data_IF_715847291842
#
_entry.id   IF_715847291842
#
_cell.length_a   1.000
_cell.length_b   1.000
_cell.length_c   1.000
_cell.angle_alpha   90.00
_cell.angle_beta   90.00
_cell.angle_gamma   90.00
#
_symmetry.space_group_name_H-M   'P 1'
#
loop_
_entity.id
_entity.type
_entity.pdbx_description
1 polymer ?
#
# COMPACT_ATOMS: atom_id res chain seq x y z
N UNK A 1 16.04 13.31 5.31
CA UNK A 1 16.22 12.50 3.79
C UNK A 1 17.68 11.71 4.02
N UNK A 2 18.98 12.61 4.06
CA UNK A 2 20.63 11.83 4.38
C UNK A 2 20.59 10.62 5.40
N UNK A 3 19.71 11.25 6.61
CA UNK A 3 19.59 10.41 7.42
C UNK A 3 19.18 8.67 7.30
N UNK A 4 18.21 8.47 6.74
CA UNK A 4 17.53 7.51 6.27
C UNK A 4 18.70 7.14 5.10
N UNK A 5 18.63 7.71 3.66
CA UNK A 5 19.88 7.28 3.07
C UNK A 5 21.04 6.46 3.50
N UNK A 6 21.56 7.14 4.44
CA UNK A 6 22.54 6.63 5.36
C UNK A 6 22.75 5.35 6.32
N UNK A 7 21.22 5.44 6.53
CA UNK A 7 20.91 3.88 7.59
C UNK A 7 20.10 2.84 6.48
N UNK A 8 20.07 3.38 5.16
CA UNK A 8 19.88 2.00 3.98
C UNK A 8 20.94 1.71 3.75
N UNK A 9 22.33 2.79 3.39
CA UNK A 9 23.32 1.77 2.75
C UNK A 9 23.82 1.19 4.02
N UNK A 10 24.46 1.29 5.14
CA UNK A 10 24.44 0.52 6.41
C UNK A 10 23.95 -0.65 6.45
N UNK A 11 22.61 -0.75 6.50
CA UNK A 11 21.96 -1.89 6.41
C UNK A 11 22.27 -3.17 4.90
N UNK A 12 22.68 -2.13 3.98
CA UNK A 12 22.58 -2.95 2.75
C UNK A 12 24.12 -3.93 2.66
N UNK A 13 25.46 -3.08 3.36
CA UNK A 13 26.06 -3.75 3.75
C UNK A 13 26.57 -4.54 4.97
N UNK A 14 25.32 -4.68 5.74
CA UNK A 14 25.38 -5.89 7.30
C UNK A 14 24.54 -6.96 6.40
N UNK A 15 23.40 -6.64 6.17
CA UNK A 15 22.33 -7.93 5.73
C UNK A 15 22.61 -8.14 4.15
N UNK A 16 22.45 -7.65 3.29
CA UNK A 16 23.11 -8.49 1.88
C UNK A 16 22.06 -8.80 1.25
N UNK A 17 20.80 -8.71 2.08
CA UNK A 17 19.40 -8.98 0.98
C UNK A 17 18.68 -7.35 1.03
N UNK A 18 17.73 -7.22 -0.34
CA UNK A 18 16.98 -5.88 -0.41
C UNK A 18 15.90 -5.22 0.30
N UNK A 19 16.14 -3.93 0.99
CA UNK A 19 15.67 -3.76 1.79
C UNK A 19 14.51 -2.71 1.07
N UNK A 20 13.14 -3.11 1.47
CA UNK A 20 11.92 -2.31 1.57
C UNK A 20 11.71 -1.13 2.51
N UNK A 21 11.36 -0.08 2.29
CA UNK A 21 11.12 0.54 3.23
C UNK A 21 9.47 1.28 3.47
N UNK A 22 8.60 1.25 4.23
CA UNK A 22 7.48 1.08 4.19
C UNK A 22 7.09 2.96 4.28
N UNK A 23 5.83 3.33 3.70
CA UNK A 23 5.13 3.92 4.99
C UNK A 23 3.97 3.93 5.57
N UNK A 24 4.08 4.95 6.42
CA UNK A 24 4.00 4.68 7.91
C UNK A 24 1.95 5.86 7.81
N UNK A 25 1.26 5.34 9.12
CA UNK A 25 -0.02 5.89 8.97
C UNK A 25 1.02 7.31 10.12
N UNK A 26 0.01 8.47 10.14
CA UNK A 26 0.25 9.83 11.06
C UNK A 26 -0.62 10.38 11.57
N UNK A 27 -0.72 10.53 12.82
CA UNK A 27 -1.93 11.87 13.02
C UNK A 27 -1.35 13.15 12.54
N UNK A 28 -0.61 13.30 12.52
CA UNK A 28 -0.19 15.10 12.57
C UNK A 28 0.72 15.28 11.61
N UNK A 29 0.37 16.14 10.35
CA UNK A 29 0.84 15.76 9.29
C UNK A 29 2.26 16.97 9.87
N UNK A 30 3.23 16.97 9.23
CA UNK A 30 4.41 17.96 9.51
C UNK A 30 4.63 18.51 7.99
N UNK A 31 4.99 20.12 8.70
CA UNK A 31 5.15 20.67 7.66
C UNK A 31 6.25 20.39 6.84
N UNK A 32 6.33 20.57 5.50
CA UNK A 32 7.52 20.06 4.93
C UNK A 32 7.79 20.85 3.17
N UNK A 33 8.57 20.65 2.14
CA UNK A 33 8.68 20.98 1.16
C UNK A 33 8.34 20.74 0.12
N UNK A 34 8.42 19.21 0.49
CA UNK A 34 7.99 17.97 -0.29
C UNK A 34 6.47 17.45 0.12
N UNK A 35 5.61 16.94 -1.20
CA UNK A 35 4.21 15.55 -0.26
C UNK A 35 5.33 14.77 0.24
N UNK A 36 4.45 13.55 0.63
CA UNK A 36 4.65 12.50 1.16
C UNK A 36 4.92 11.43 -0.06
N UNK A 37 4.34 11.74 -1.33
CA UNK A 37 4.95 10.67 -2.80
C UNK A 37 6.15 11.16 -2.98
N UNK A 38 6.11 12.53 -2.96
CA UNK A 38 7.58 13.21 -3.65
C UNK A 38 8.63 12.79 -2.09
N UNK A 39 8.53 12.81 -0.88
CA UNK A 39 9.56 12.24 -0.06
C UNK A 39 9.77 10.82 -0.32
N UNK A 40 9.05 9.77 -0.03
CA UNK A 40 8.89 8.60 -0.29
C UNK A 40 10.10 8.17 -2.08
N UNK A 41 9.25 9.30 -3.09
CA UNK A 41 10.08 8.51 -4.31
C UNK A 41 11.14 9.22 -4.19
N UNK A 42 12.01 10.21 -3.49
CA UNK A 42 12.95 10.57 -3.29
C UNK A 42 14.11 9.95 -2.60
N UNK A 43 13.56 9.02 -1.56
CA UNK A 43 14.18 8.56 -0.56
C UNK A 43 14.60 6.93 -1.27
N UNK A 44 13.55 6.44 -2.01
CA UNK A 44 13.81 5.03 -2.63
C UNK A 44 14.55 5.10 -3.94
N UNK A 45 14.71 6.55 -4.13
CA UNK A 45 15.75 6.36 -5.82
C UNK A 45 17.00 6.81 -5.30
N UNK A 46 17.10 7.83 -3.96
CA UNK A 46 18.82 8.50 -3.55
C UNK A 46 19.02 6.77 -2.94
N UNK A 47 18.43 6.11 -2.01
CA UNK A 47 18.68 5.08 -1.46
C UNK A 47 18.73 3.87 -2.05
N UNK A 48 18.67 3.60 -3.39
CA UNK A 48 18.50 2.95 -4.09
C UNK A 48 17.83 1.24 -3.60
N UNK A 49 16.79 1.35 -2.75
CA UNK A 49 15.38 0.54 -2.46
C UNK A 49 14.42 0.73 -2.52
N UNK A 50 13.91 -0.66 -2.42
CA UNK A 50 12.62 -0.96 -2.47
C UNK A 50 11.17 -0.22 -1.91
N UNK A 51 10.07 -0.04 -1.74
CA UNK A 51 8.75 0.47 -1.57
C UNK A 51 8.20 -1.04 -0.53
N UNK A 52 7.87 -0.96 0.39
CA UNK A 52 6.80 -1.47 1.17
C UNK A 52 5.36 -0.68 1.21
N UNK A 53 4.67 -0.85 0.26
CA UNK A 53 2.89 -0.36 0.21
C UNK A 53 2.38 -0.50 1.70
N UNK A 54 2.35 -0.09 2.37
CA UNK A 54 0.81 -0.41 3.27
C UNK A 54 -0.40 0.38 2.80
N UNK A 55 -1.19 -0.55 2.25
CA UNK A 55 -2.22 0.34 1.64
C UNK A 55 -3.81 0.89 2.93
N UNK A 56 -3.84 0.16 4.05
CA UNK A 56 -4.44 0.69 5.02
C UNK A 56 -3.87 1.91 5.84
N UNK A 57 -2.18 2.14 5.74
CA UNK A 57 -1.74 3.11 5.88
C UNK A 57 -2.05 4.49 5.05
N UNK A 58 -2.10 4.03 3.81
CA UNK A 58 -2.74 4.85 2.85
C UNK A 58 -3.64 5.44 3.03
N UNK A 59 -5.08 4.49 3.14
CA UNK A 59 -6.18 5.08 3.09
C UNK A 59 -6.36 5.60 4.93
N UNK A 60 -5.79 5.15 5.75
CA UNK A 60 -5.82 5.86 7.31
C UNK A 60 -5.19 7.31 6.99
N UNK A 61 -4.33 7.64 6.64
CA UNK A 61 -4.03 8.74 6.33
C UNK A 61 -5.15 10.20 5.07
N UNK A 62 -5.41 9.24 4.14
CA UNK A 62 -6.21 9.97 2.89
C UNK A 62 -7.75 10.55 3.85
N UNK A 63 -7.95 9.48 4.97
CA UNK A 63 -8.95 9.90 5.48
C UNK A 63 -9.23 10.96 6.19
N UNK A 64 -7.70 10.64 7.58
CA UNK A 64 -7.77 11.62 8.22
C UNK A 64 -6.87 13.18 7.83
N UNK A 65 -6.58 13.05 6.55
CA UNK A 65 -5.63 14.50 6.59
C UNK A 65 -7.02 14.91 4.90
N UNK A 66 -7.55 14.35 4.45
CA UNK A 66 -8.69 14.49 3.03
C UNK A 66 -8.15 14.99 2.20
N UNK A 67 -7.40 13.74 1.56
CA UNK A 67 -6.59 13.52 0.17
C UNK A 67 -7.08 12.69 -0.23
N UNK A 68 -7.17 12.34 -1.78
CA UNK A 68 -6.89 11.28 -2.47
C UNK A 68 -6.17 10.34 -2.45
N UNK A 69 -6.38 9.11 -2.02
CA UNK A 69 -5.47 7.97 -2.27
C UNK A 69 -4.81 7.52 -3.36
N UNK A 70 -5.89 7.11 -4.13
CA UNK A 70 -5.33 6.97 -5.80
C UNK A 70 -4.23 8.47 -6.33
N UNK A 71 -4.82 9.35 -5.96
CA UNK A 71 -3.74 10.22 -6.43
C UNK A 71 -2.55 9.92 -5.87
N UNK A 72 -2.39 9.89 -4.63
CA UNK A 72 -0.90 9.30 -3.94
C UNK A 72 -0.48 8.43 -3.95
N UNK A 73 -1.14 7.25 -4.46
CA UNK A 73 -0.23 5.74 -4.91
C UNK A 73 0.14 6.32 -6.38
N UNK A 74 -0.83 6.96 -7.30
CA UNK A 74 -0.13 6.74 -8.70
C UNK A 74 1.22 8.01 -8.58
N UNK A 75 0.54 9.07 -7.75
CA UNK A 75 2.52 9.84 -7.68
C UNK A 75 3.07 9.31 -6.78
N UNK A 76 3.77 7.79 -6.67
CA UNK A 76 4.89 6.70 -6.60
C UNK A 76 5.18 6.20 -7.45
N UNK A 77 6.60 5.86 -7.32
CA UNK A 77 7.32 4.72 -7.78
C UNK A 77 7.36 3.19 -7.90
N UNK A 78 5.73 3.21 -8.62
CA UNK A 78 5.11 1.59 -8.92
C UNK A 78 6.20 0.79 -8.99
N UNK A 79 7.11 0.46 -10.02
CA UNK A 79 8.48 -0.03 -10.17
C UNK A 79 8.76 -0.55 -9.17
N UNK A 80 9.29 0.24 -8.31
CA UNK A 80 9.64 -0.02 -6.62
C UNK A 80 8.90 -0.78 -5.40
N UNK A 81 7.68 -0.85 -6.06
CA UNK A 81 6.61 -1.77 -4.95
C UNK A 81 7.08 -2.88 -5.30
N UNK A 82 7.61 -3.44 -4.04
CA UNK A 82 7.53 -5.10 -4.21
C UNK A 82 6.70 -5.84 -2.96
N UNK A 83 6.54 -5.10 -2.07
CA UNK A 83 5.63 -5.77 -1.04
C UNK A 83 4.18 -5.11 -1.02
N UNK A 84 3.23 -5.05 -0.37
CA UNK A 84 2.22 -4.64 -0.58
C UNK A 84 1.50 -5.10 1.19
N UNK A 85 1.40 -4.18 2.20
CA UNK A 85 0.69 -5.00 3.32
C UNK A 85 -0.99 -4.04 3.48
N UNK A 86 -2.39 -4.97 3.91
CA UNK A 86 -3.39 -4.75 3.94
C UNK A 86 -3.65 -5.34 5.22
N UNK A 87 -4.61 -4.14 5.82
CA UNK A 87 -5.24 -4.72 7.50
C UNK A 87 -6.51 -3.57 7.39
N UNK A 88 -7.30 -3.45 8.93
CA UNK A 88 -8.24 -2.93 8.68
C UNK A 88 -7.73 -2.41 10.62
N UNK A 89 -8.57 -0.65 10.55
CA UNK A 89 -8.26 -0.21 11.49
C UNK A 89 -9.73 -0.12 12.54
N UNK A 90 -9.46 0.90 13.30
CA UNK A 90 -11.36 1.24 13.91
C UNK A 90 -11.09 2.62 13.44
N UNK A 91 -12.29 3.61 13.78
CA UNK A 91 -12.64 4.96 14.55
C UNK A 91 -12.84 5.72 15.59
N UNK A 92 -11.96 6.32 15.95
CA UNK A 92 -11.29 6.85 17.21
C UNK A 92 -11.60 8.24 17.74
N UNK A 93 -12.41 9.00 18.39
CA UNK A 93 -12.69 10.75 18.42
C UNK A 93 -12.36 11.36 17.49
N UNK A 94 -13.41 10.67 16.15
CA UNK A 94 -13.50 11.42 14.64
C UNK A 94 -11.86 10.66 13.77
N UNK A 95 -11.10 10.43 14.13
CA UNK A 95 -9.78 10.05 13.48
C UNK A 95 -10.10 7.88 13.81
N UNK A 96 -9.68 7.88 12.06
CA UNK A 96 -9.26 6.70 11.75
C UNK A 96 -7.81 6.08 12.47
N UNK A 97 -7.98 5.07 13.11
CA UNK A 97 -6.59 4.50 13.64
C UNK A 97 -6.24 3.16 12.97
N UNK A 98 -5.17 3.07 12.71
CA UNK A 98 -4.15 1.99 12.12
C UNK A 98 -3.55 1.24 13.25
N UNK A 99 -4.77 0.48 13.54
CA UNK A 99 -4.30 -0.46 14.81
C UNK A 99 -4.25 -1.78 14.05
N UNK A 100 -4.81 -2.32 12.82
CA UNK A 100 -4.51 -3.71 12.26
C UNK A 100 -5.57 -4.80 13.02
N UNK A 101 -6.65 -4.44 13.81
CA UNK A 101 -7.27 -5.21 14.64
C UNK A 101 -8.53 -5.18 13.50
N UNK A 102 -9.11 -5.00 12.53
CA UNK A 102 -10.43 -5.02 12.40
C UNK A 102 -10.06 -5.57 10.38
N UNK A 103 -11.10 -6.08 9.69
CA UNK A 103 -10.89 -7.25 8.27
C UNK A 103 -10.72 -5.51 7.63
N UNK A 104 -10.10 -5.81 6.61
CA UNK A 104 -9.46 -4.87 5.29
C UNK A 104 -10.57 -4.51 5.09
N UNK A 105 -10.91 -3.10 4.97
CA UNK A 105 -12.30 -2.80 4.41
C UNK A 105 -12.21 -2.51 2.48
N UNK A 106 -13.66 -2.27 2.05
CA UNK A 106 -13.30 -2.25 0.52
C UNK A 106 -12.71 -1.51 0.27
N UNK A 107 -12.39 -0.11 0.73
CA UNK A 107 -11.55 1.19 -0.08
C UNK A 107 -10.24 0.69 -0.15
N UNK A 108 -9.52 -0.28 0.89
CA UNK A 108 -8.18 -0.88 1.03
C UNK A 108 -8.55 -2.05 -0.24
N UNK A 109 -8.93 -2.92 -0.45
CA UNK A 109 -9.27 -3.91 -1.50
C UNK A 109 -9.30 -3.06 -2.88
N UNK A 110 -10.28 -2.02 -2.97
CA UNK A 110 -10.00 -0.82 -4.45
C UNK A 110 -8.70 -0.32 -4.63
N UNK A 111 -7.63 0.01 -3.00
CA UNK A 111 -6.12 0.30 -3.90
C UNK A 111 -5.64 -0.65 -4.19
N UNK A 112 -6.06 -1.79 -3.73
CA UNK A 112 -4.95 -3.29 -3.86
C UNK A 112 -4.99 -3.29 -5.29
N UNK A 113 -6.63 -3.47 -5.60
CA UNK A 113 -6.68 -3.50 -7.33
C UNK A 113 -6.26 -2.46 -8.46
N UNK A 114 -5.98 -1.50 -7.73
CA UNK A 114 -5.52 -0.35 -8.18
C UNK A 114 -3.44 -0.60 -8.62
N UNK A 115 -3.44 -1.06 -7.64
CA UNK A 115 -1.71 -1.14 -7.57
C UNK A 115 -1.38 -2.26 -8.38
N UNK A 116 -1.93 -3.22 -7.98
CA UNK A 116 -1.93 -4.75 -8.59
C UNK A 116 -2.14 -4.56 -10.49
N UNK A 117 -3.05 -3.85 -11.07
CA UNK A 117 -3.40 -3.59 -12.18
C UNK A 117 -1.87 -2.32 -13.09
N UNK A 118 -0.47 -1.93 -11.99
CA UNK A 118 0.10 -1.04 -12.11
C UNK A 118 1.73 -1.90 -11.78
N UNK A 119 1.55 -2.96 -11.03
CA UNK A 119 2.56 -2.78 -10.21
C UNK A 119 2.93 -4.51 -10.47
N UNK A 120 4.60 -5.09 -10.96
CA UNK A 120 4.73 -6.70 -10.19
C UNK A 120 4.65 -6.73 -8.66
N UNK A 121 3.77 -7.28 -7.94
CA UNK A 121 3.92 -7.68 -6.51
C UNK A 121 4.91 -8.49 -6.18
N UNK A 122 5.52 -8.84 -5.10
CA UNK A 122 6.45 -10.30 -5.33
C UNK A 122 5.89 -10.63 -4.14
N UNK A 123 5.11 -10.02 -2.98
CA UNK A 123 3.93 -10.53 -1.61
C UNK A 123 3.14 -9.47 -1.68
N UNK A 124 1.79 -9.74 -0.95
CA UNK A 124 0.75 -9.39 -0.10
C UNK A 124 0.31 -9.79 1.27
N UNK A 125 0.85 -8.77 1.58
CA UNK A 125 0.18 -9.44 3.62
C UNK A 125 -1.08 -8.73 3.99
N UNK A 126 -1.61 -9.72 4.58
CA UNK A 126 -2.51 -9.75 5.55
C UNK A 126 -2.08 -9.46 6.40
N UNK A 127 -2.27 -7.90 7.33
CA UNK A 127 -1.50 -7.99 8.96
C UNK A 127 -2.67 -7.78 10.02
N UNK A 128 -2.91 -8.32 11.09
CA UNK A 128 -3.42 -8.78 12.05
C UNK A 128 -3.13 -8.39 13.31
N UNK A 129 -2.56 -7.73 13.76
CA UNK A 129 -1.87 -6.76 15.55
C UNK A 129 -2.36 -7.43 16.43
N UNK A 130 -3.84 -6.90 16.86
CA UNK A 130 -4.54 -7.24 17.86
C UNK A 130 -6.23 -7.54 17.07
N UNK A 131 -6.66 -8.01 18.35
CA UNK A 131 -8.44 -8.84 18.07
C UNK A 131 -8.22 -9.82 16.92
N UNK A 132 -7.22 -10.68 17.11
CA UNK A 132 -7.27 -12.02 16.17
C UNK A 132 -8.38 -12.49 15.62
N UNK A 133 -9.06 -12.59 14.27
CA UNK A 133 -9.94 -12.97 14.52
C UNK A 133 -9.92 -15.16 14.31
N UNK A 134 -10.90 -15.56 13.95
CA UNK A 134 -10.88 -17.16 13.71
C UNK A 134 -9.95 -17.12 11.67
N UNK A 135 -9.50 -18.11 12.49
CA UNK A 135 -8.67 -18.76 11.21
C UNK A 135 -8.94 -18.72 9.58
N UNK A 136 -10.35 -18.72 9.45
CA UNK A 136 -10.85 -18.90 8.48
C UNK A 136 -11.63 -17.58 7.75
N UNK A 137 -11.35 -16.26 8.74
CA UNK A 137 -11.78 -15.07 8.69
C UNK A 137 -10.40 -14.68 7.68
N UNK A 138 -9.46 -14.86 8.05
CA UNK A 138 -8.00 -14.55 7.78
C UNK A 138 -7.69 -15.45 6.19
N UNK A 139 -8.36 -16.67 6.39
CA UNK A 139 -8.12 -17.28 5.10
C UNK A 139 -8.93 -16.51 3.90
N UNK A 140 -10.30 -15.97 4.38
CA UNK A 140 -10.95 -15.51 3.23
C UNK A 140 -10.22 -14.15 2.76
N UNK A 141 -9.74 -13.26 3.50
CA UNK A 141 -9.08 -12.04 3.10
C UNK A 141 -7.48 -13.04 2.27
N UNK A 142 -6.85 -13.49 2.31
CA UNK A 142 -6.09 -14.25 1.72
C UNK A 142 -6.67 -14.20 0.71
N UNK A 143 -7.90 -15.97 0.30
CA UNK A 143 -8.55 -15.87 -1.15
C UNK A 143 -8.61 -14.69 -1.75
N UNK A 144 -9.46 -13.20 -1.63
CA UNK A 144 -9.24 -11.96 -2.04
C UNK A 144 -8.29 -11.52 -2.56
N UNK A 145 -6.98 -11.12 -2.01
CA UNK A 145 -5.94 -10.91 -2.17
C UNK A 145 -5.69 -12.04 -3.41
N UNK A 146 -5.70 -12.89 -3.34
CA UNK A 146 -5.23 -14.05 -4.09
C UNK A 146 -5.58 -14.00 -5.43
N UNK A 147 -7.75 -13.52 -5.93
CA UNK A 147 -8.21 -13.47 -6.45
C UNK A 147 -7.76 -12.11 -7.33
N UNK A 148 -7.91 -10.95 -7.19
CA UNK A 148 -7.07 -9.93 -7.60
C UNK A 148 -6.27 -9.78 -8.06
N UNK A 149 -5.01 -10.76 -7.63
CA UNK A 149 -3.76 -10.71 -7.97
C UNK A 149 -3.91 -11.81 -9.41
N UNK A 150 -4.52 -12.62 -9.56
CA UNK A 150 -4.77 -13.37 -10.60
C UNK A 150 -5.80 -12.79 -11.80
N UNK A 151 -6.70 -11.78 -11.36
CA UNK A 151 -6.87 -11.17 -13.01
C UNK A 151 -5.93 -9.53 -12.99
N UNK A 152 -4.78 -10.21 -12.47
CA UNK A 152 -3.27 -9.22 -12.73
C UNK A 152 -4.27 -7.80 -14.54
N UNK A 153 -2.54 -7.48 -14.96
CA UNK A 153 -3.17 -5.77 -15.79
C UNK A 153 -3.67 -6.12 -17.32
N UNK A 154 -3.33 -7.64 -17.43
CA UNK A 154 -3.82 -8.34 -18.97
C UNK A 154 -5.42 -8.51 -19.25
N UNK A 155 -5.62 -9.02 -17.61
CA UNK A 155 -7.31 -9.34 -17.74
C UNK A 155 -8.22 -8.29 -17.28
N UNK A 156 -8.13 -7.25 -16.64
CA UNK A 156 -8.78 -5.73 -16.60
C UNK A 156 -8.50 -4.95 -17.63
N UNK A 157 -7.71 -5.04 -18.37
CA UNK A 157 -7.61 -4.36 -19.60
C UNK A 157 -8.30 -5.01 -20.79
N UNK A 158 -8.42 -6.24 -20.74
CA UNK A 158 -9.58 -7.15 -21.97
C UNK A 158 -11.49 -6.70 -20.91
N UNK A 159 -11.64 -6.76 -19.65
CA UNK A 159 -13.01 -6.56 -18.98
C UNK A 159 -13.29 -4.81 -19.27
N UNK A 160 -12.35 -3.98 -19.54
CA UNK A 160 -13.28 -3.05 -20.26
C UNK A 160 -13.33 -2.50 -21.62
N UNK A 161 -13.06 -3.58 -22.17
CA UNK A 161 -12.81 -3.45 -23.70
C UNK A 161 -14.43 -4.28 -23.99
N UNK A 162 -14.86 -5.18 -23.14
CA UNK A 162 -15.80 -5.88 -23.60
C UNK A 162 -16.94 -5.06 -23.19
N UNK A 163 -17.41 -4.36 -22.01
CA UNK A 163 -18.53 -3.02 -21.68
C UNK A 163 -18.74 -2.54 -22.81
N UNK A 164 -17.67 -1.86 -23.82
CA UNK A 164 -17.85 -0.96 -24.42
C UNK A 164 -18.15 -1.36 -26.20
N UNK A 165 -18.56 -2.49 -26.30
CA UNK A 165 -18.93 -3.36 -27.52
C UNK A 165 -21.01 -3.92 -27.31
N UNK A 166 -21.52 -3.47 -26.23
CA UNK A 166 -22.98 -4.29 -26.56
C UNK A 166 -24.11 -3.21 -25.87
N UNK A 167 -23.74 -1.77 -27.12
CA UNK A 167 -24.59 -0.42 -26.97
C UNK A 167 -24.83 -0.48 -28.58
N UNK A 168 -25.14 -1.18 -29.55
CA UNK A 168 -25.94 -0.63 -30.48
C UNK A 168 -26.92 -1.34 -31.34
#
# INVERSE_FOLDING_TARGET
MDAVCRNVERWRETVGVPLLLENISYMVALPGELTEAQFLTEIVERADCGLLLDLHNVYTNAVNHGYDAIELIAALPLDRVGQVHLGGGHDEDGYRIDSHSAPAPEPVWELLRFVASRAHLNAVIIEWDAHLPPFDVICREVETARAILRGGPDELACRTDRVGATLH
#
